data_IF_584713849907
#
_entry.id   IF_584713849907
#
_cell.length_a   1.000
_cell.length_b   1.000
_cell.length_c   1.000
_cell.angle_alpha   90.00
_cell.angle_beta   90.00
_cell.angle_gamma   90.00
#
_symmetry.space_group_name_H-M   'P 1'
#
loop_
_entity.id
_entity.type
_entity.pdbx_description
1 polymer ?
#
# COMPACT_ATOMS: atom_id res chain seq x y z
N UNK A 1 3.77 -10.62 -19.62
CA UNK A 1 2.29 -11.58 -19.17
C UNK A 1 1.57 -11.12 -19.46
N UNK A 2 0.78 -10.09 -18.20
CA UNK A 2 -0.67 -9.71 -17.93
C UNK A 2 -0.66 -8.87 -19.35
N UNK A 3 0.40 -8.17 -20.08
CA UNK A 3 -0.02 -7.09 -21.66
C UNK A 3 -0.29 -7.69 -22.10
N UNK A 4 0.67 -9.08 -22.74
CA UNK A 4 0.79 -10.14 -23.85
C UNK A 4 -0.62 -11.04 -23.44
N UNK A 5 -1.25 -11.33 -22.01
CA UNK A 5 -2.48 -11.86 -22.68
C UNK A 5 -3.86 -11.00 -22.83
N UNK A 6 -3.32 -9.21 -23.27
CA UNK A 6 -4.62 -8.65 -23.31
C UNK A 6 -5.53 -7.83 -21.78
N UNK A 7 -4.66 -8.09 -21.16
CA UNK A 7 -5.66 -8.07 -19.58
C UNK A 7 -5.68 -6.09 -19.43
N UNK A 8 -4.92 -5.31 -20.07
CA UNK A 8 -4.77 -4.34 -20.50
C UNK A 8 -6.27 -3.99 -20.67
N UNK A 9 -7.36 -4.33 -21.29
CA UNK A 9 -8.54 -4.44 -22.45
C UNK A 9 -9.81 -5.06 -21.23
N UNK A 10 -10.70 -4.27 -21.11
CA UNK A 10 -12.01 -4.05 -20.61
C UNK A 10 -12.83 -5.66 -20.89
N UNK A 11 -13.06 -6.76 -19.94
CA UNK A 11 -13.35 -8.04 -19.86
C UNK A 11 -14.81 -7.62 -20.75
N UNK A 12 -15.55 -6.75 -20.76
CA UNK A 12 -16.95 -6.51 -21.36
C UNK A 12 -16.38 -6.45 -22.96
N UNK A 13 -16.00 -5.58 -23.33
CA UNK A 13 -15.40 -5.80 -24.69
C UNK A 13 -15.22 -7.30 -25.79
N UNK A 14 -15.09 -8.30 -24.75
CA UNK A 14 -14.45 -9.55 -25.20
C UNK A 14 -15.74 -10.99 -24.95
N UNK A 15 -16.51 -10.05 -24.08
CA UNK A 15 -17.69 -11.31 -23.61
C UNK A 15 -18.43 -12.33 -24.83
N UNK A 16 -18.42 -11.40 -25.88
CA UNK A 16 -18.73 -12.39 -27.29
C UNK A 16 -17.62 -13.73 -27.55
N UNK A 17 -16.71 -13.45 -27.30
CA UNK A 17 -15.37 -14.08 -27.62
C UNK A 17 -15.35 -15.15 -26.63
N UNK A 18 -15.12 -14.81 -25.52
CA UNK A 18 -14.77 -15.81 -24.03
C UNK A 18 -15.97 -16.40 -23.45
N UNK A 19 -16.28 -17.33 -23.58
CA UNK A 19 -16.87 -18.49 -23.21
C UNK A 19 -17.08 -18.45 -21.42
N UNK A 20 -15.98 -18.01 -21.02
CA UNK A 20 -15.35 -18.04 -19.65
C UNK A 20 -15.80 -16.79 -18.60
N UNK A 21 -16.38 -15.74 -19.58
CA UNK A 21 -16.90 -14.33 -19.21
C UNK A 21 -18.18 -14.38 -19.11
N UNK A 22 -18.93 -15.60 -18.45
CA UNK A 22 -20.32 -15.79 -18.71
C UNK A 22 -21.41 -14.91 -17.79
N UNK A 23 -20.97 -14.44 -16.73
CA UNK A 23 -21.73 -13.64 -15.72
C UNK A 23 -20.86 -12.08 -15.40
N UNK A 24 -21.80 -11.30 -15.16
CA UNK A 24 -21.26 -10.15 -14.13
C UNK A 24 -19.83 -10.12 -13.15
N UNK A 25 -20.19 -11.66 -12.64
CA UNK A 25 -19.00 -11.71 -11.30
C UNK A 25 -17.49 -12.05 -12.16
N UNK A 26 -18.11 -12.82 -13.25
CA UNK A 26 -16.62 -12.99 -13.98
C UNK A 26 -15.64 -12.46 -14.48
N UNK A 27 -16.29 -10.86 -14.82
CA UNK A 27 -16.18 -9.87 -15.63
C UNK A 27 -15.47 -8.88 -14.49
N UNK A 28 -16.01 -8.91 -13.14
CA UNK A 28 -15.46 -8.12 -12.24
C UNK A 28 -14.22 -9.07 -11.41
N UNK A 29 -14.53 -10.69 -11.66
CA UNK A 29 -13.13 -11.44 -10.88
C UNK A 29 -12.16 -10.45 -11.87
N UNK A 30 -12.10 -10.63 -13.71
CA UNK A 30 -10.86 -9.82 -14.04
C UNK A 30 -10.55 -8.67 -14.03
N UNK A 31 -11.29 -7.71 -13.72
CA UNK A 31 -11.23 -6.95 -13.09
C UNK A 31 -10.52 -6.23 -12.04
N UNK A 32 -10.70 -7.31 -11.23
CA UNK A 32 -10.34 -6.94 -9.90
C UNK A 32 -8.59 -7.93 -10.10
N UNK A 33 -8.40 -8.79 -11.03
CA UNK A 33 -6.95 -9.22 -11.26
C UNK A 33 -6.27 -8.24 -11.83
N UNK A 34 -6.78 -7.77 -12.55
CA UNK A 34 -5.63 -6.14 -13.78
C UNK A 34 -5.56 -5.10 -12.49
N UNK A 35 -6.69 -5.00 -11.61
CA UNK A 35 -6.14 -3.61 -10.86
C UNK A 35 -5.23 -4.44 -9.12
N UNK A 36 -5.15 -5.37 -9.38
CA UNK A 36 -4.67 -6.03 -8.69
C UNK A 36 -2.80 -6.23 -8.82
N UNK A 37 -3.21 -6.66 -10.33
CA UNK A 37 -1.84 -6.65 -10.64
C UNK A 37 -1.22 -5.32 -10.48
N UNK A 38 -1.69 -4.55 -11.17
CA UNK A 38 -1.81 -2.66 -10.99
C UNK A 38 -0.83 -2.01 -9.91
N UNK A 39 -1.55 -1.95 -8.47
CA UNK A 39 -1.59 -1.76 -7.53
C UNK A 39 0.24 -2.93 -7.39
N UNK A 40 0.30 -4.16 -7.10
CA UNK A 40 1.26 -4.93 -6.53
C UNK A 40 2.27 -4.39 -7.61
N UNK A 41 2.46 -4.17 -8.76
CA UNK A 41 3.49 -3.74 -9.73
C UNK A 41 3.70 -2.05 -9.04
N UNK A 42 3.04 -1.52 -8.57
CA UNK A 42 3.78 -0.07 -7.74
C UNK A 42 4.31 -0.39 -6.80
N UNK A 43 3.66 -1.21 -5.59
CA UNK A 43 4.10 -1.96 -4.70
C UNK A 43 5.78 -2.56 -4.92
N UNK A 44 5.65 -3.09 -5.85
CA UNK A 44 7.05 -3.83 -6.37
C UNK A 44 7.98 -3.20 -6.41
N UNK A 45 7.73 -1.99 -7.14
CA UNK A 45 8.25 -0.97 -7.89
C UNK A 45 9.21 0.06 -6.80
N UNK A 46 8.34 0.26 -6.06
CA UNK A 46 8.84 0.94 -5.20
C UNK A 46 9.71 0.45 -3.96
N UNK A 47 9.33 -1.20 -3.71
CA UNK A 47 10.59 -1.83 -2.96
C UNK A 47 11.49 -2.27 -3.24
N UNK A 48 11.78 -2.62 -4.87
CA UNK A 48 12.88 -2.97 -5.56
C UNK A 48 13.85 -1.66 -6.07
N UNK A 49 12.68 -0.69 -6.02
CA UNK A 49 13.58 0.28 -7.11
C UNK A 49 13.60 0.34 -8.69
N UNK A 50 12.61 -0.27 -8.88
CA UNK A 50 12.87 -0.84 -10.61
C UNK A 50 11.89 0.13 -10.78
N UNK A 51 11.94 0.32 -12.17
CA UNK A 51 10.35 1.13 -13.11
C UNK A 51 9.14 0.02 -13.14
N UNK A 52 8.20 0.92 -13.33
CA UNK A 52 6.67 0.61 -13.13
C UNK A 52 6.50 -0.23 -14.98
N UNK A 53 5.69 -1.19 -14.72
CA UNK A 53 5.30 -1.89 -16.23
C UNK A 53 3.56 -1.36 -16.13
N UNK A 54 3.05 -1.45 -15.60
CA UNK A 54 1.49 -1.55 -15.98
C UNK A 54 1.62 0.17 -15.57
N UNK A 55 0.96 0.77 -16.25
CA UNK A 55 0.61 2.51 -16.87
C UNK A 55 -0.62 2.39 -16.73
N UNK A 56 -0.97 3.62 -15.75
CA UNK A 56 -2.59 3.66 -15.79
C UNK A 56 -3.05 3.99 -16.76
N UNK A 57 -2.82 4.93 -18.02
CA UNK A 57 -3.49 5.43 -18.90
C UNK A 57 -3.51 4.37 -20.44
N UNK A 58 -2.32 3.49 -19.82
CA UNK A 58 -2.46 2.09 -21.15
C UNK A 58 -3.55 1.61 -20.62
N UNK A 59 -4.19 1.40 -19.60
CA UNK A 59 -5.36 0.61 -19.06
C UNK A 59 -6.63 0.97 -19.49
N UNK A 60 -7.15 0.21 -20.55
CA UNK A 60 -8.95 0.47 -20.91
C UNK A 60 -9.85 -0.30 -19.80
N UNK A 61 -9.61 -1.10 -18.65
CA UNK A 61 -9.96 -1.78 -17.63
C UNK A 61 -10.98 -0.83 -17.43
N UNK A 62 -12.02 -1.00 -17.01
CA UNK A 62 -13.13 0.22 -16.42
C UNK A 62 -12.68 -0.38 -14.88
N UNK A 63 -12.84 1.10 -13.68
CA UNK A 63 -13.57 0.91 -12.09
C UNK A 63 -13.96 -0.41 -11.91
N UNK A 64 -13.43 -1.16 -10.81
CA UNK A 64 -13.93 -2.20 -10.38
C UNK A 64 -15.62 -1.72 -9.75
N UNK A 65 -16.73 -3.01 -9.77
CA UNK A 65 -18.04 -2.55 -9.50
C UNK A 65 -17.56 -3.34 -8.19
N UNK A 66 -18.96 -2.64 -7.35
CA UNK A 66 -19.55 -3.49 -5.85
C UNK A 66 -20.35 -4.45 -6.23
N UNK A 67 -20.20 -5.42 -6.76
CA UNK A 67 -21.35 -6.67 -6.60
C UNK A 67 -21.68 -7.19 -5.65
N UNK A 68 -22.87 -7.47 -5.23
CA UNK A 68 -23.41 -8.27 -3.99
C UNK A 68 -22.33 -9.74 -3.23
N UNK A 69 -22.21 -9.64 -2.69
CA UNK A 69 -21.79 -10.59 -2.14
C UNK A 69 -22.68 -12.07 -2.19
N UNK A 70 -22.08 -13.30 -3.03
CA UNK A 70 -22.75 -14.53 -3.24
C UNK A 70 -22.83 -15.37 -1.74
N UNK A 71 -23.92 -15.65 -1.51
CA UNK A 71 -24.21 -16.01 -0.28
C UNK A 71 -23.57 -17.36 0.19
N UNK A 72 -22.51 -17.78 -0.62
CA UNK A 72 -21.30 -18.96 -0.18
C UNK A 72 -20.52 -18.58 0.17
N UNK A 73 -20.02 -16.89 -0.03
CA UNK A 73 -18.98 -16.19 0.48
C UNK A 73 -18.92 -16.14 2.07
N UNK A 74 -18.03 -16.81 2.53
CA UNK A 74 -17.63 -16.68 3.82
C UNK A 74 -17.17 -15.27 4.52
N UNK A 75 -17.29 -14.37 5.37
CA UNK A 75 -16.84 -13.23 5.63
C UNK A 75 -15.28 -13.43 5.92
N UNK A 76 -14.54 -12.37 5.62
CA UNK A 76 -13.11 -12.42 6.09
C UNK A 76 -12.88 -12.50 7.08
N UNK A 77 -12.13 -13.09 7.64
CA UNK A 77 -11.70 -13.34 9.22
C UNK A 77 -10.29 -13.26 9.40
N UNK A 78 -9.45 -12.67 10.38
CA UNK A 78 -7.88 -12.44 10.54
C UNK A 78 -7.65 -13.95 10.53
N UNK A 79 -6.36 -14.37 10.33
CA UNK A 79 -5.91 -15.62 10.41
C UNK A 79 -5.24 -15.43 12.28
N UNK A 80 -5.23 -16.94 12.59
CA UNK A 80 -5.12 -16.98 14.03
C UNK A 80 -5.85 -16.30 15.22
N UNK A 81 -7.16 -15.96 15.39
CA UNK A 81 -8.16 -14.98 16.28
C UNK A 81 -9.71 -16.20 16.02
N UNK A 82 -9.58 -16.67 17.45
CA UNK A 82 -11.12 -17.48 17.53
C UNK A 82 -12.10 -17.11 16.63
N UNK A 83 -13.50 -17.95 16.99
CA UNK A 83 -14.52 -17.80 16.09
C UNK A 83 -15.20 -16.75 17.08
N UNK A 84 -15.12 -15.90 18.13
CA UNK A 84 -15.57 -14.99 18.60
C UNK A 84 -15.63 -13.72 18.12
N UNK A 85 -14.62 -13.18 16.73
CA UNK A 85 -14.29 -12.59 15.77
C UNK A 85 -15.49 -12.27 15.04
N UNK A 86 -16.47 -13.43 14.68
CA UNK A 86 -17.37 -13.49 13.99
C UNK A 86 -18.76 -12.39 13.76
N UNK A 87 -18.68 -11.51 14.96
CA UNK A 87 -20.05 -10.75 15.45
C UNK A 87 -19.68 -9.47 15.10
N UNK A 88 -18.57 -8.91 14.95
CA UNK A 88 -17.74 -7.63 14.79
C UNK A 88 -17.26 -6.91 13.47
N UNK A 89 -17.30 -7.94 13.01
CA UNK A 89 -17.06 -7.52 10.95
C UNK A 89 -18.47 -8.00 10.46
N UNK A 90 -18.87 -6.53 10.57
CA UNK A 90 -19.86 -6.30 9.36
C UNK A 90 -19.19 -6.42 7.87
N UNK A 91 -19.10 -7.59 7.42
CA UNK A 91 -19.12 -7.49 5.63
C UNK A 91 -18.96 -6.24 4.86
N UNK A 92 -17.99 -5.24 5.09
CA UNK A 92 -17.78 -4.40 4.02
C UNK A 92 -17.07 -4.73 3.06
N UNK A 93 -17.35 -4.63 1.52
CA UNK A 93 -16.83 -4.42 0.53
C UNK A 93 -15.31 -4.25 0.74
N UNK A 94 -14.36 -4.98 0.31
CA UNK A 94 -13.10 -4.40 0.13
C UNK A 94 -12.84 -3.74 -1.47
N UNK A 95 -13.74 -3.79 -2.01
CA UNK A 95 -13.75 -2.71 -3.13
C UNK A 95 -13.32 -1.33 -3.29
N UNK A 96 -14.23 -1.00 -2.49
CA UNK A 96 -13.97 0.62 -2.30
C UNK A 96 -12.71 1.34 -1.88
N UNK A 97 -11.53 -0.08 -0.90
CA UNK A 97 -10.67 -0.09 -0.73
C UNK A 97 -9.60 0.02 -1.45
N UNK A 98 -9.55 -0.96 -2.20
CA UNK A 98 -9.09 -1.05 -3.46
C UNK A 98 -8.97 0.49 -4.61
N UNK A 99 -10.36 0.70 -4.49
CA UNK A 99 -9.83 1.76 -5.37
C UNK A 99 -9.21 2.99 -4.79
N UNK A 100 -9.65 3.40 -3.53
CA UNK A 100 -8.16 4.58 -2.49
C UNK A 100 -6.79 3.81 -3.33
N UNK A 101 -6.29 2.22 -3.21
CA UNK A 101 -5.40 2.10 -3.15
C UNK A 101 -4.86 2.19 -4.92
N UNK A 102 -5.87 2.41 -5.68
CA UNK A 102 -5.23 2.21 -7.04
C UNK A 102 -5.08 4.04 -7.39
N UNK A 103 -5.75 4.54 -6.56
CA UNK A 103 -5.47 5.93 -6.85
C UNK A 103 -4.20 6.54 -6.01
N UNK A 104 -3.70 5.86 -5.08
CA UNK A 104 -2.32 6.27 -3.97
C UNK A 104 -1.97 5.76 -5.34
N UNK A 105 -1.73 4.29 -6.03
CA UNK A 105 -0.83 3.51 -6.87
C UNK A 105 -0.38 4.79 -7.79
N UNK A 106 -1.39 5.87 -8.39
CA UNK A 106 -1.14 6.38 -9.87
C UNK A 106 -0.15 7.65 -9.36
N UNK A 107 0.02 7.94 -7.92
CA UNK A 107 0.97 8.92 -7.62
C UNK A 107 2.59 8.46 -7.28
N UNK A 108 2.45 7.17 -6.95
CA UNK A 108 3.30 6.44 -6.23
C UNK A 108 3.99 6.15 -8.21
N UNK A 109 2.80 5.66 -9.32
CA UNK A 109 3.68 5.47 -10.81
C UNK A 109 4.20 6.99 -11.06
N UNK A 110 3.80 7.40 -11.06
CA UNK A 110 4.66 9.24 -11.25
C UNK A 110 5.88 9.49 -10.69
N UNK A 111 5.88 8.97 -9.64
CA UNK A 111 7.01 9.34 -8.69
C UNK A 111 8.16 8.19 -9.09
N UNK A 112 7.60 7.09 -9.65
CA UNK A 112 8.89 5.87 -10.19
C UNK A 112 8.63 6.26 -11.87
N UNK A 113 8.04 6.80 -12.28
CA UNK A 113 8.55 7.21 -13.86
C UNK A 113 9.03 8.53 -14.07
N UNK A 114 9.55 9.43 -12.76
CA UNK A 114 9.83 10.99 -12.68
C UNK A 114 11.28 10.75 -11.84
N UNK A 115 10.76 11.38 -11.16
CA UNK A 115 11.67 11.84 -9.86
C UNK A 115 12.83 10.41 -9.70
N UNK A 116 12.55 9.22 -9.42
CA UNK A 116 13.48 7.60 -9.52
C UNK A 116 13.40 6.67 -10.71
N UNK A 117 13.64 7.60 -11.86
CA UNK A 117 13.94 7.07 -13.21
C UNK A 117 15.29 6.94 -12.98
N UNK A 118 15.90 5.42 -13.60
CA UNK A 118 17.11 5.55 -13.66
C UNK A 118 17.93 6.73 -15.01
N UNK A 119 17.18 7.13 -15.75
CA UNK A 119 17.32 7.86 -16.82
C UNK A 119 16.45 9.33 -16.76
N UNK A 120 17.52 10.60 -16.06
CA UNK A 120 16.69 12.21 -16.21
C UNK A 120 16.57 12.56 -16.86
N UNK A 121 15.27 12.63 -17.35
CA UNK A 121 14.33 13.42 -18.07
C UNK A 121 13.69 14.62 -17.72
N UNK A 122 14.39 14.92 -16.76
CA UNK A 122 13.71 16.64 -16.57
C UNK A 122 14.75 17.27 -15.77
N UNK A 123 14.96 18.81 -15.88
CA UNK A 123 16.51 19.58 -15.94
C UNK A 123 15.74 19.78 -14.17
N UNK A 124 17.09 20.36 -13.49
CA UNK A 124 16.68 20.74 -12.32
C UNK A 124 15.78 21.37 -11.35
N UNK A 125 14.84 22.36 -12.32
CA UNK A 125 13.97 23.76 -12.15
C UNK A 125 12.56 22.51 -12.16
N UNK A 126 12.81 21.31 -13.25
CA UNK A 126 11.36 20.76 -13.00
C UNK A 126 11.61 19.59 -12.58
N UNK A 127 12.16 18.89 -12.22
CA UNK A 127 12.91 18.33 -10.49
C UNK A 127 11.56 18.48 -9.41
N UNK A 128 12.21 19.88 -9.37
CA UNK A 128 11.97 20.41 -8.17
C UNK A 128 10.48 20.68 -8.02
N UNK A 129 10.09 21.38 -9.39
CA UNK A 129 8.33 21.66 -9.66
C UNK A 129 7.84 20.32 -9.27
N UNK A 130 8.41 19.01 -10.02
CA UNK A 130 7.77 18.05 -9.79
C UNK A 130 7.49 17.86 -8.35
N UNK A 131 8.45 17.02 -7.41
CA UNK A 131 9.02 17.04 -6.59
C UNK A 131 7.42 17.44 -5.56
N UNK A 132 7.35 18.88 -5.48
CA UNK A 132 6.85 19.80 -4.69
C UNK A 132 5.04 19.49 -5.23
N UNK A 133 4.86 19.12 -6.57
CA UNK A 133 3.65 18.60 -7.05
C UNK A 133 3.27 17.39 -6.33
N UNK A 134 4.22 16.41 -6.47
CA UNK A 134 3.73 14.96 -6.09
C UNK A 134 3.49 15.16 -4.30
N UNK A 135 4.33 15.73 -3.75
CA UNK A 135 4.02 16.17 -1.98
C UNK A 135 2.57 16.86 -1.75
N UNK A 136 2.24 17.72 -2.63
CA UNK A 136 1.06 17.73 -3.20
C UNK A 136 -0.06 17.02 -2.95
N UNK A 137 0.09 16.02 -4.27
CA UNK A 137 -0.95 15.03 -4.74
C UNK A 137 -0.88 13.61 -3.18
N UNK A 138 0.31 13.64 -2.21
CA UNK A 138 0.01 12.86 -1.38
C UNK A 138 -0.79 13.61 -0.38
N UNK A 139 -0.73 14.81 -0.11
CA UNK A 139 -1.42 15.45 0.77
C UNK A 139 -3.27 15.38 0.44
N UNK A 140 -2.89 15.78 -0.76
CA UNK A 140 -4.34 15.83 -1.31
C UNK A 140 -4.74 14.64 -1.53
N UNK A 141 -4.77 13.56 -1.93
CA UNK A 141 -5.34 12.10 -1.48
C UNK A 141 -5.51 11.90 -0.19
N UNK A 142 -4.67 11.93 0.37
CA UNK A 142 -4.87 11.67 2.53
C UNK A 142 -5.79 12.47 2.93
N UNK A 143 -6.46 13.88 2.23
CA UNK A 143 -7.30 14.64 2.74
C UNK A 143 -8.36 14.15 2.68
N UNK A 144 -8.80 13.90 0.74
CA UNK A 144 -9.54 13.21 -0.14
C UNK A 144 -9.83 12.10 0.43
N UNK A 145 -9.47 11.12 1.25
CA UNK A 145 -9.98 10.08 1.81
C UNK A 145 -11.26 9.29 2.42
N UNK A 146 -12.44 9.10 1.63
CA UNK A 146 -13.38 8.57 2.41
C UNK A 146 -13.75 8.13 4.21
N UNK A 147 -14.83 8.28 4.45
CA UNK A 147 -14.95 7.93 6.02
C UNK A 147 -14.28 6.42 6.25
N UNK A 148 -14.64 5.68 5.41
CA UNK A 148 -14.26 4.58 5.44
C UNK A 148 -12.77 3.53 5.32
N UNK A 149 -12.27 4.69 4.79
CA UNK A 149 -10.60 4.83 4.37
C UNK A 149 -9.59 5.51 5.48
N UNK A 150 -10.68 6.44 5.90
CA UNK A 150 -9.46 7.22 7.15
C UNK A 150 -9.31 6.37 8.12
N UNK A 151 -7.85 6.90 8.60
CA UNK A 151 -7.25 6.25 10.17
C UNK A 151 -6.53 6.90 11.08
N UNK A 152 -7.53 7.75 12.80
CA UNK A 152 -6.83 8.05 12.83
C UNK A 152 -5.74 7.76 15.00
N UNK A 153 -4.95 8.34 14.52
CA UNK A 153 -3.99 7.78 15.85
C UNK A 153 -4.43 7.60 16.87
N UNK A 154 -5.33 8.96 17.31
CA UNK A 154 -6.32 9.76 18.43
C UNK A 154 -7.52 9.42 18.33
N UNK A 155 -7.86 8.59 17.28
CA UNK A 155 -9.59 8.91 16.79
C UNK A 155 -10.07 7.54 18.42
N UNK A 156 -11.88 7.77 18.33
CA UNK A 156 -12.07 6.58 19.31
C UNK A 156 -11.66 5.13 18.47
N UNK A 157 -11.52 4.12 19.67
CA UNK A 157 -11.19 2.92 19.46
C UNK A 157 -11.88 1.76 18.26
N UNK A 158 -12.14 2.48 16.92
CA UNK A 158 -12.51 1.81 16.16
C UNK A 158 -11.50 0.48 16.03
N UNK A 159 -12.06 -0.32 15.49
CA UNK A 159 -11.00 -1.67 15.27
C UNK A 159 -10.90 -1.23 13.36
N UNK A 160 -10.01 -0.70 12.77
CA UNK A 160 -9.57 -0.41 11.46
C UNK A 160 -9.49 -2.02 11.15
N UNK A 161 -9.67 -2.40 10.06
CA UNK A 161 -9.40 -3.94 9.48
C UNK A 161 -8.33 -3.43 8.84
N UNK A 162 -7.47 -4.85 8.31
CA UNK A 162 -6.26 -4.64 8.49
C UNK A 162 -6.24 -3.72 6.81
N UNK A 163 -6.80 -4.13 5.57
CA UNK A 163 -7.02 -3.29 4.55
C UNK A 163 -6.91 -1.71 4.99
N UNK A 164 -7.30 -1.18 5.80
CA UNK A 164 -6.85 0.36 6.15
C UNK A 164 -5.45 0.21 6.34
N UNK A 165 -5.57 -0.29 7.27
CA UNK A 165 -3.67 0.02 8.28
C UNK A 165 -2.57 -0.24 6.88
N UNK A 166 -2.78 -1.32 6.13
CA UNK A 166 -2.35 -1.32 4.36
C UNK A 166 -1.82 -0.72 3.74
N UNK A 167 -3.41 0.67 4.01
CA UNK A 167 -3.17 1.40 2.58
C UNK A 167 -3.00 2.47 3.02
N UNK A 168 -3.06 3.13 4.68
CA UNK A 168 -2.34 3.92 5.08
C UNK A 168 -0.23 3.95 5.21
N UNK A 169 0.06 2.18 5.99
CA UNK A 169 1.39 2.27 5.63
C UNK A 169 2.08 2.46 4.47
N UNK A 170 1.20 1.92 3.33
CA UNK A 170 1.84 2.35 1.78
C UNK A 170 2.06 3.78 1.30
N UNK A 171 1.06 4.62 2.14
CA UNK A 171 1.06 6.09 1.93
C UNK A 171 2.12 6.46 2.13
N UNK A 172 2.35 6.28 3.75
CA UNK A 172 3.87 6.26 5.29
C UNK A 172 4.98 6.10 4.14
N UNK A 173 4.90 5.22 3.41
CA UNK A 173 6.18 4.57 2.63
C UNK A 173 6.63 5.16 1.45
N UNK A 174 5.68 5.28 0.89
CA UNK A 174 5.71 6.34 -0.57
C UNK A 174 6.14 7.89 0.10
N UNK A 175 5.36 8.22 0.91
CA UNK A 175 5.68 9.41 1.32
C UNK A 175 7.60 9.33 1.88
N UNK A 176 8.10 8.75 2.91
CA UNK A 176 9.12 9.02 3.45
C UNK A 176 10.17 8.75 1.97
N UNK A 177 9.46 7.75 1.08
CA UNK A 177 10.73 6.97 -0.37
C UNK A 177 10.80 8.65 -0.91
N UNK A 178 9.77 9.34 -1.12
CA UNK A 178 9.96 10.76 -1.94
C UNK A 178 10.71 11.80 -1.27
N UNK A 179 10.45 11.64 0.06
CA UNK A 179 11.38 12.97 1.17
C UNK A 179 12.86 13.17 1.76
N UNK A 180 13.39 11.34 1.77
CA UNK A 180 14.27 11.05 2.33
C UNK A 180 15.58 11.45 1.87
N UNK A 181 15.94 11.63 0.91
CA UNK A 181 17.08 12.08 0.01
C UNK A 181 17.23 13.47 0.08
N UNK A 182 16.10 14.52 -0.13
CA UNK A 182 16.26 15.69 0.13
C UNK A 182 16.23 16.20 1.56
N UNK A 183 15.44 14.76 2.54
CA UNK A 183 15.56 15.35 4.01
C UNK A 183 17.00 15.10 4.67
N UNK A 184 17.85 14.05 4.12
CA UNK A 184 19.48 14.22 4.13
C UNK A 184 20.04 15.13 4.15
N UNK A 185 19.51 15.87 2.80
CA UNK A 185 20.86 17.11 2.23
C UNK A 185 20.84 18.08 2.81
N UNK A 186 22.25 18.22 3.63
CA UNK A 186 22.55 18.84 4.82
C UNK A 186 22.77 20.43 4.27
N UNK A 187 21.84 21.09 3.33
CA UNK A 187 21.80 22.31 3.20
C UNK A 187 21.11 23.65 3.96
N UNK A 188 19.95 22.86 4.94
CA UNK A 188 19.31 23.98 6.04
C UNK A 188 18.46 24.76 5.68
N UNK A 189 17.50 24.55 3.88
CA UNK A 189 16.67 25.32 3.82
C UNK A 189 15.50 24.86 3.86
N UNK A 190 13.91 25.44 3.72
CA UNK A 190 12.87 25.55 4.42
C UNK A 190 12.86 24.00 3.33
N UNK A 191 12.81 23.68 2.12
CA UNK A 191 12.21 22.39 1.24
C UNK A 191 13.39 21.16 2.38
N UNK A 192 14.11 21.03 3.15
CA UNK A 192 14.66 20.35 3.66
C UNK A 192 14.18 20.09 4.87
N UNK A 193 13.88 21.18 5.78
CA UNK A 193 12.71 20.94 6.72
C UNK A 193 11.67 20.56 6.89
N UNK A 194 10.62 20.48 5.77
CA UNK A 194 9.49 20.46 5.34
C UNK A 194 9.62 18.79 4.64
N UNK A 195 10.56 18.47 4.22
CA UNK A 195 11.23 17.42 3.77
C UNK A 195 11.46 16.07 4.98
N UNK A 196 12.41 16.78 5.54
CA UNK A 196 12.62 16.09 7.39
C UNK A 196 11.09 15.82 7.74
N UNK A 197 9.96 17.01 8.15
CA UNK A 197 9.37 16.68 8.89
C UNK A 197 8.53 15.77 8.34
N UNK A 198 8.28 15.55 7.07
CA UNK A 198 6.98 14.68 6.70
C UNK A 198 8.00 12.77 6.73
N UNK A 199 9.08 13.37 6.75
CA UNK A 199 9.84 11.74 6.71
C UNK A 199 9.61 11.15 8.66
N UNK A 200 9.70 12.26 9.76
CA UNK A 200 9.47 11.93 10.64
C UNK A 200 8.17 11.53 11.06
N UNK A 201 7.48 12.51 10.76
CA UNK A 201 5.92 12.62 10.98
C UNK A 201 5.32 11.06 10.71
N UNK A 202 5.65 10.66 9.16
CA UNK A 202 5.22 9.21 8.38
C UNK A 202 5.98 8.04 9.32
N UNK A 203 7.10 7.99 9.82
CA UNK A 203 8.09 7.00 10.85
C UNK A 203 7.55 6.78 12.36
N UNK A 204 6.51 8.30 12.38
CA UNK A 204 6.11 7.98 13.72
C UNK A 204 4.91 7.40 14.46
N UNK A 205 4.03 7.88 12.36
CA UNK A 205 2.29 7.44 12.04
C UNK A 205 2.46 5.59 11.49
N UNK A 206 3.83 5.45 10.84
CA UNK A 206 4.19 3.94 10.92
C UNK A 206 4.16 3.46 12.20
N UNK A 207 5.21 3.89 13.04
CA UNK A 207 4.90 2.89 14.12
C UNK A 207 3.62 2.86 15.05
N UNK A 208 2.58 3.77 15.22
CA UNK A 208 1.38 3.74 15.56
C UNK A 208 0.50 2.60 15.19
N UNK A 209 0.63 2.92 13.33
CA UNK A 209 0.02 2.00 12.60
C UNK A 209 0.12 -0.05 12.95
N UNK A 210 1.98 0.18 13.25
CA UNK A 210 2.22 -1.15 13.79
C UNK A 210 2.06 -1.99 14.76
N UNK A 211 2.08 -0.69 15.85
CA UNK A 211 1.29 -1.07 17.17
C UNK A 211 -0.61 -1.15 16.87
N UNK A 212 -0.97 -0.43 16.35
CA UNK A 212 -2.22 -0.93 15.82
C UNK A 212 -2.81 -2.22 16.02
N UNK A 213 -1.84 -2.82 14.59
CA UNK A 213 -2.12 -4.17 13.73
C UNK A 213 -1.63 -4.87 14.69
N UNK A 214 0.21 -4.84 14.94
CA UNK A 214 0.28 -5.97 16.17
C UNK A 214 -0.52 -6.39 17.52
N UNK A 215 -1.57 -5.20 17.93
CA UNK A 215 -2.72 -5.62 18.92
C UNK A 215 -3.68 -6.48 18.97
N UNK A 216 -4.37 -5.97 17.36
CA UNK A 216 -5.55 -6.05 17.07
C UNK A 216 -5.78 -8.05 16.17
N UNK A 217 -4.64 -8.11 15.33
CA UNK A 217 -3.99 -9.06 14.34
C UNK A 217 -2.72 -9.85 14.59
N UNK A 218 -2.09 -9.30 15.39
CA UNK A 218 -0.27 -9.80 15.58
C UNK A 218 0.35 -9.45 14.28
N UNK A 219 1.53 -10.31 14.20
CA UNK A 219 2.40 -9.59 12.91
C UNK A 219 2.61 -10.77 12.34
N UNK A 220 2.85 -12.00 12.84
CA UNK A 220 2.81 -12.93 12.09
C UNK A 220 2.65 -13.31 10.58
N UNK A 221 1.33 -13.04 10.46
CA UNK A 221 0.90 -12.65 9.01
C UNK A 221 0.85 -11.48 8.03
N UNK A 222 1.50 -10.29 9.03
CA UNK A 222 1.77 -9.07 8.15
C UNK A 222 1.94 -9.00 7.18
N UNK A 223 1.27 -8.83 5.41
CA UNK A 223 1.56 -8.35 4.47
C UNK A 223 2.73 -7.95 4.02
N UNK A 224 3.49 -8.05 3.10
CA UNK A 224 4.87 -7.16 3.05
C UNK A 224 4.99 -5.75 2.86
N UNK A 225 3.75 -5.11 2.85
CA UNK A 225 3.40 -3.40 2.64
C UNK A 225 3.82 -3.33 4.15
N UNK A 226 3.72 -4.01 5.23
CA UNK A 226 4.07 -3.75 6.60
C UNK A 226 5.65 -3.94 7.05
N UNK A 227 6.09 -5.17 6.37
CA UNK A 227 7.69 -4.97 6.16
C UNK A 227 8.32 -3.88 5.66
N UNK A 228 8.20 -3.78 4.26
CA UNK A 228 8.72 -2.37 3.70
C UNK A 228 8.43 -0.81 4.44
N UNK A 229 6.79 -0.89 5.43
CA UNK A 229 6.87 0.38 6.12
C UNK A 229 7.85 0.40 7.19
N UNK A 230 8.14 -0.62 7.84
CA UNK A 230 8.53 -0.72 9.25
C UNK A 230 9.57 -0.37 8.46
N UNK A 231 10.54 -0.68 7.40
CA UNK A 231 12.16 -0.70 7.06
C UNK A 231 12.05 0.68 6.75
N UNK A 232 11.19 1.24 6.02
CA UNK A 232 11.44 2.81 5.21
C UNK A 232 11.57 3.47 6.64
N UNK A 233 10.42 3.52 7.24
CA UNK A 233 10.36 4.37 9.08
C UNK A 233 11.30 4.01 9.76
N UNK A 234 11.78 2.94 10.02
CA UNK A 234 13.28 2.38 10.40
C UNK A 234 14.61 3.15 10.24
N UNK A 235 14.90 3.34 8.65
CA UNK A 235 15.49 3.91 7.98
C UNK A 235 15.78 5.43 8.39
N UNK A 236 13.91 6.21 8.54
CA UNK A 236 13.59 7.36 8.37
C UNK A 236 14.43 7.67 10.04
N UNK A 237 13.76 6.97 11.24
CA UNK A 237 14.07 7.30 12.68
C UNK A 237 15.38 7.35 12.86
N UNK A 238 16.12 6.44 12.17
CA UNK A 238 17.60 6.19 12.33
C UNK A 238 18.17 7.70 11.68
N UNK A 239 17.64 7.86 10.70
CA UNK A 239 18.88 9.30 10.22
C UNK A 239 18.40 10.72 10.70
N UNK A 240 17.22 10.40 10.96
CA UNK A 240 16.35 12.04 11.88
C UNK A 240 16.83 12.17 13.75
N UNK A 241 17.33 10.63 14.04
CA UNK A 241 17.58 10.81 15.73
C UNK A 241 16.37 10.36 16.43
N UNK A 242 15.60 9.71 15.87
CA UNK A 242 14.30 9.30 16.27
C UNK A 242 14.35 7.78 17.38
N UNK A 243 14.47 8.04 18.29
CA UNK A 243 15.21 6.45 18.90
C UNK A 243 14.45 5.45 19.70
N UNK A 244 13.43 6.08 19.75
CA UNK A 244 12.34 5.13 20.80
C UNK A 244 11.23 4.25 19.69
N UNK A 245 11.38 5.31 18.53
CA UNK A 245 10.54 4.13 17.53
C UNK A 245 11.62 3.70 16.85
N UNK A 246 12.70 3.74 16.42
CA UNK A 246 14.15 3.07 16.04
C UNK A 246 14.40 2.03 16.14
N UNK A 247 14.12 2.09 18.05
CA UNK A 247 14.11 1.07 18.81
C UNK A 247 13.05 -0.10 18.22
N UNK A 248 12.14 0.87 18.57
CA UNK A 248 10.63 -0.49 18.16
C UNK A 248 10.61 -0.80 17.16
N UNK A 249 10.98 0.17 16.13
CA UNK A 249 10.63 -0.08 14.55
C UNK A 249 11.99 -1.79 14.44
N UNK A 250 12.80 -1.56 15.16
CA UNK A 250 13.63 -2.58 14.90
C UNK A 250 13.28 -4.12 15.32
N UNK A 251 12.71 -3.87 16.66
CA UNK A 251 11.68 -4.84 17.34
C UNK A 251 10.92 -5.42 16.44
N UNK A 252 10.15 -4.78 16.23
CA UNK A 252 9.00 -5.19 14.98
C UNK A 252 9.62 -6.11 13.87
N UNK A 253 10.85 -5.28 13.13
CA UNK A 253 11.34 -6.24 12.18
C UNK A 253 11.90 -7.74 12.29
N UNK A 254 12.18 -7.82 13.79
CA UNK A 254 12.54 -9.28 14.03
C UNK A 254 11.07 -10.31 14.22
N UNK A 255 10.11 -9.75 14.38
CA UNK A 255 9.03 -10.08 14.84
C UNK A 255 8.74 -10.52 13.28
N UNK A 256 8.44 -9.86 11.95
CA UNK A 256 8.08 -9.66 10.84
C UNK A 256 8.86 -10.71 10.00
N UNK A 257 10.15 -11.14 10.35
CA UNK A 257 11.02 -11.98 10.31
C UNK A 257 10.21 -13.54 10.61
N UNK A 258 9.72 -13.47 11.19
CA UNK A 258 9.31 -14.61 11.54
C UNK A 258 8.23 -15.48 10.74
N UNK A 259 7.51 -14.43 9.57
CA UNK A 259 6.34 -15.23 8.83
C UNK A 259 7.70 -15.97 7.72
N UNK A 260 8.79 -15.75 7.91
CA UNK A 260 9.38 -17.07 6.85
C UNK A 260 9.83 -18.15 7.43
N UNK A 261 10.10 -18.35 8.96
CA UNK A 261 9.81 -19.50 9.71
C UNK A 261 8.60 -20.24 10.10
N UNK A 262 7.42 -19.78 9.52
CA UNK A 262 6.19 -20.30 9.00
C UNK A 262 6.12 -21.95 8.60
N UNK A 263 6.77 -21.73 7.51
CA UNK A 263 7.24 -22.41 6.68
C UNK A 263 7.96 -23.80 6.96
N UNK A 264 8.87 -23.22 8.17
CA UNK A 264 10.02 -24.20 9.00
C UNK A 264 8.87 -25.09 9.83
N UNK A 265 7.87 -24.26 10.37
CA UNK A 265 6.78 -24.95 11.58
C UNK A 265 5.85 -25.51 10.69
N UNK A 266 5.43 -25.03 9.59
CA UNK A 266 4.63 -26.15 8.82
C UNK A 266 5.48 -27.41 8.07
N UNK A 267 6.44 -26.88 7.45
CA UNK A 267 7.38 -28.66 7.30
C UNK A 267 7.85 -29.15 8.68
N UNK A 268 7.98 -28.75 9.56
CA UNK A 268 8.26 -29.69 11.58
C UNK A 268 6.51 -30.51 11.30
N UNK A 269 5.70 -30.12 11.00
CA UNK A 269 4.69 -30.58 11.13
C UNK A 269 3.97 -31.53 10.53
N UNK A 270 4.58 -31.64 9.24
CA UNK A 270 4.30 -32.95 7.73
C UNK A 270 5.59 -33.51 8.00
N UNK A 271 6.57 -33.57 8.66
CA UNK A 271 7.51 -34.54 8.76
C UNK A 271 7.01 -35.49 10.34
#
# INVERSE_FOLDING_TARGET
>A
MAQDLGFQRDPKDWVQHDSSLATPEDVEIRRRIYWGCYISDKLISLILGRSVYLVYEDAEVQPMETLPEPPEMALWRPVGFDDDYAESAKATSMIPYLHEQVRLSRIIERMMSTLFSPRPHLDDPSRRVCFDNLNLDLNRWRESLPDFAKWHKWGPSSNPIPGVLALHLLFHSARIALNHDQAIASRGNETEEKSRLYCVTSAQDTTSLLRTYRTQYGLQHAPLVFVYGAVQASRSAKAFGILEEFHYLNQTLGELSSTWGLSREAMSRMT
#
